data_IF_619235208843
#
_entry.id   IF_619235208843
#
_cell.length_a   1.000
_cell.length_b   1.000
_cell.length_c   1.000
_cell.angle_alpha   90.00
_cell.angle_beta   90.00
_cell.angle_gamma   90.00
#
_symmetry.space_group_name_H-M   'P 1'
#
loop_
_entity.id
_entity.type
_entity.pdbx_description
1 polymer ?
#
# COMPACT_ATOMS: atom_id res chain seq x y z
N UNK A 1 -15.75 50.24 35.20
CA UNK A 1 -15.18 48.99 34.81
C UNK A 1 -15.61 47.97 33.50
N UNK A 2 -14.76 48.18 33.09
CA UNK A 2 -15.15 47.33 31.50
C UNK A 2 -14.22 46.93 30.50
N UNK A 3 -12.88 47.46 31.26
CA UNK A 3 -11.96 47.26 30.68
C UNK A 3 -11.23 45.78 30.38
N UNK A 4 -11.32 45.05 31.19
CA UNK A 4 -10.83 43.49 31.22
C UNK A 4 -11.06 42.13 30.47
N UNK A 5 -12.65 42.53 30.67
CA UNK A 5 -13.39 41.19 30.07
C UNK A 5 -13.54 41.33 28.59
N UNK A 6 -13.05 42.59 27.92
CA UNK A 6 -12.82 42.90 26.78
C UNK A 6 -11.34 42.33 26.29
N UNK A 7 -10.54 42.39 26.91
CA UNK A 7 -8.83 42.00 26.31
C UNK A 7 -8.86 40.21 27.42
N UNK A 8 -9.78 39.82 27.83
CA UNK A 8 -9.31 38.25 28.10
C UNK A 8 -10.31 37.29 27.08
N UNK A 9 -11.16 37.86 26.90
CA UNK A 9 -12.08 37.30 25.29
C UNK A 9 -11.00 37.93 23.81
N UNK A 10 -10.37 38.85 23.65
CA UNK A 10 -9.60 38.69 22.41
C UNK A 10 -8.38 37.86 22.59
N UNK A 11 -7.89 37.84 24.20
CA UNK A 11 -6.35 36.69 23.95
C UNK A 11 -7.01 35.29 23.81
N UNK A 12 -8.20 35.23 24.04
CA UNK A 12 -9.18 33.94 24.28
C UNK A 12 -9.22 33.48 23.06
N UNK A 13 -9.98 34.59 22.24
CA UNK A 13 -10.16 34.31 20.55
C UNK A 13 -9.15 34.20 19.78
N UNK A 14 -7.93 35.06 20.26
CA UNK A 14 -6.91 35.11 19.72
C UNK A 14 -5.84 33.60 19.39
N UNK A 15 -5.99 33.00 20.78
CA UNK A 15 -5.52 31.48 20.89
C UNK A 15 -6.31 30.45 20.56
N UNK A 16 -7.63 30.79 20.53
CA UNK A 16 -8.74 29.75 19.40
C UNK A 16 -8.42 29.56 17.73
N UNK A 17 -8.52 31.06 17.42
CA UNK A 17 -7.78 31.73 16.16
C UNK A 17 -5.77 31.10 15.84
N UNK A 18 -5.47 30.89 16.53
CA UNK A 18 -3.77 30.25 16.38
C UNK A 18 -3.83 28.65 17.07
N UNK A 19 -4.77 27.95 17.15
CA UNK A 19 -5.19 26.62 17.19
C UNK A 19 -5.97 26.42 16.30
N UNK A 20 -6.79 26.83 16.05
CA UNK A 20 -7.17 26.75 14.66
C UNK A 20 -6.51 26.69 13.46
N UNK A 21 -5.57 27.54 12.96
CA UNK A 21 -4.56 27.76 12.26
C UNK A 21 -3.23 26.82 11.89
N UNK A 22 -3.02 26.78 13.49
CA UNK A 22 -2.09 25.49 13.40
C UNK A 22 -2.29 24.37 13.59
N UNK A 23 -3.42 23.78 13.86
CA UNK A 23 -4.43 22.53 13.31
C UNK A 23 -4.48 22.36 11.62
N UNK A 24 -4.90 23.42 11.24
CA UNK A 24 -5.33 23.64 10.03
C UNK A 24 -4.05 23.60 8.86
N UNK A 25 -2.85 24.07 9.61
CA UNK A 25 -1.66 23.48 8.77
C UNK A 25 -1.27 22.28 9.35
N UNK A 26 -1.60 21.70 10.55
CA UNK A 26 -0.69 20.17 10.81
C UNK A 26 -1.81 19.33 9.72
N UNK A 27 -2.80 19.78 9.58
CA UNK A 27 -3.84 18.62 8.82
C UNK A 27 -3.61 18.88 6.93
N UNK A 28 -3.33 20.38 6.44
CA UNK A 28 -2.49 20.55 5.42
C UNK A 28 -1.26 19.82 5.01
N UNK A 29 -0.28 19.78 6.61
CA UNK A 29 0.79 18.46 6.11
C UNK A 29 0.62 17.16 5.89
N UNK A 30 -0.34 17.05 6.46
CA UNK A 30 -1.14 15.45 6.70
C UNK A 30 -1.24 15.37 5.17
N UNK A 31 -1.94 16.26 4.26
CA UNK A 31 -2.40 16.05 2.93
C UNK A 31 -1.91 15.94 1.95
N UNK A 32 -0.05 15.56 2.14
CA UNK A 32 0.88 15.54 1.25
C UNK A 32 0.60 14.03 1.69
N UNK A 33 -0.11 13.17 1.66
CA UNK A 33 0.01 11.54 1.32
C UNK A 33 -0.32 11.27 -0.63
N UNK A 34 0.61 12.08 -1.52
CA UNK A 34 0.35 11.89 -2.98
C UNK A 34 1.90 11.49 -3.20
N UNK A 35 1.93 9.91 -3.74
CA UNK A 35 2.71 9.88 -4.88
C UNK A 35 4.25 10.37 -5.21
N UNK A 36 5.15 10.14 -4.56
CA UNK A 36 6.46 9.67 -5.12
C UNK A 36 6.89 9.19 -5.97
N UNK A 37 6.42 9.11 -7.60
CA UNK A 37 6.63 8.35 -8.73
C UNK A 37 8.30 8.32 -8.90
N UNK A 38 9.05 7.73 -8.67
CA UNK A 38 10.36 8.12 -9.45
C UNK A 38 10.82 7.78 -10.05
N UNK A 39 10.79 8.46 -11.27
CA UNK A 39 11.64 8.29 -12.71
C UNK A 39 12.36 9.44 -13.27
N UNK A 40 13.23 9.38 -13.31
CA UNK A 40 14.55 10.10 -14.07
C UNK A 40 15.93 8.89 -14.15
N UNK A 41 15.31 8.38 -15.10
CA UNK A 41 16.35 7.54 -15.98
C UNK A 41 17.56 8.07 -16.20
N UNK A 42 18.89 7.34 -16.01
CA UNK A 42 19.67 7.65 -16.16
C UNK A 42 20.11 8.54 -18.03
N UNK A 43 20.34 9.77 -18.33
CA UNK A 43 20.83 9.52 -19.97
C UNK A 43 22.35 9.86 -19.57
N UNK A 44 22.95 9.08 -20.04
CA UNK A 44 24.34 9.48 -20.57
C UNK A 44 24.53 8.33 -21.61
N UNK A 45 24.40 8.29 -22.79
CA UNK A 45 25.26 7.46 -24.01
C UNK A 45 26.78 8.34 -23.79
N UNK A 46 27.74 7.28 -24.17
CA UNK A 46 28.40 7.11 -25.36
C UNK A 46 29.67 5.83 -25.20
N UNK A 47 29.46 5.25 -26.24
CA UNK A 47 30.96 4.74 -26.88
C UNK A 47 30.91 3.35 -26.40
N UNK A 48 31.90 2.19 -27.14
CA UNK A 48 31.35 1.89 -28.26
C UNK A 48 31.12 0.16 -28.07
N UNK A 49 30.62 0.00 -29.35
CA UNK A 49 30.84 -2.11 -29.54
C UNK A 49 32.36 -1.77 -30.15
N UNK A 50 32.49 -3.42 -29.51
CA UNK A 50 33.69 -4.26 -30.17
C UNK A 50 33.09 -5.86 -30.85
N UNK A 51 33.67 -5.93 -32.35
CA UNK A 51 32.44 -6.67 -32.95
C UNK A 51 33.54 -8.04 -33.11
N UNK A 52 33.10 -8.66 -33.37
CA UNK A 52 34.09 -10.30 -34.37
C UNK A 52 34.02 -11.41 -33.40
N UNK A 53 34.03 -12.71 -33.71
CA UNK A 53 33.90 -13.45 -34.87
C UNK A 53 33.10 -14.56 -34.47
N UNK A 54 32.61 -14.83 -34.98
CA UNK A 54 32.24 -16.41 -36.60
C UNK A 54 33.00 -17.33 -36.37
N UNK A 55 31.95 -18.38 -36.72
CA UNK A 55 32.54 -19.51 -37.15
C UNK A 55 32.22 -20.47 -36.43
N UNK A 56 31.76 -22.11 -36.24
CA UNK A 56 30.76 -22.58 -37.48
C UNK A 56 30.45 -23.93 -36.68
N UNK A 57 28.94 -24.54 -37.77
CA UNK A 57 28.72 -25.98 -37.88
C UNK A 57 28.76 -26.82 -37.03
N UNK A 58 27.40 -27.54 -37.07
CA UNK A 58 26.94 -28.63 -37.57
C UNK A 58 26.07 -29.30 -36.68
N UNK A 59 24.87 -29.12 -37.82
CA UNK A 59 23.22 -29.95 -37.90
C UNK A 59 24.19 -31.23 -38.08
N UNK A 60 22.90 -32.31 -37.53
CA UNK A 60 23.00 -33.80 -37.35
C UNK A 60 21.55 -33.88 -37.42
N UNK A 61 20.39 -34.21 -38.28
CA UNK A 61 19.23 -34.58 -38.04
C UNK A 61 19.34 -36.25 -37.49
N UNK A 62 18.35 -36.86 -37.07
CA UNK A 62 17.28 -37.88 -36.97
C UNK A 62 16.35 -38.50 -35.89
N UNK A 63 15.38 -39.04 -35.27
CA UNK A 63 14.07 -38.41 -35.84
C UNK A 63 13.39 -38.82 -34.09
N UNK A 64 11.80 -38.71 -34.07
CA UNK A 64 11.12 -38.36 -32.95
C UNK A 64 11.29 -39.68 -32.07
N UNK A 65 11.32 -39.11 -30.67
CA UNK A 65 10.66 -40.09 -29.16
C UNK A 65 9.66 -39.65 -28.63
N UNK A 66 8.87 -39.47 -28.66
CA UNK A 66 7.79 -39.38 -27.60
C UNK A 66 8.30 -39.49 -26.23
N UNK A 67 9.12 -38.56 -25.65
CA UNK A 67 8.94 -38.40 -24.31
C UNK A 67 8.00 -37.19 -23.66
N UNK A 68 7.05 -37.91 -23.07
CA UNK A 68 6.26 -37.14 -21.57
C UNK A 68 7.23 -36.23 -20.93
N UNK A 69 7.62 -34.95 -21.39
CA UNK A 69 8.34 -34.30 -20.21
C UNK A 69 7.54 -34.26 -18.93
N UNK A 70 7.56 -34.69 -17.96
CA UNK A 70 7.40 -34.47 -16.76
C UNK A 70 8.53 -33.27 -16.62
N UNK A 71 7.76 -32.43 -16.47
CA UNK A 71 8.42 -30.57 -16.54
C UNK A 71 8.99 -31.24 -14.92
N UNK A 72 10.06 -32.08 -14.51
CA UNK A 72 10.69 -31.52 -13.26
C UNK A 72 11.06 -30.49 -12.60
N UNK A 73 9.72 -30.47 -11.16
CA UNK A 73 9.00 -29.32 -10.65
C UNK A 73 10.32 -28.73 -10.44
N UNK A 74 11.36 -27.44 -10.55
CA UNK A 74 12.26 -27.39 -10.11
C UNK A 74 11.84 -25.83 -9.66
N UNK A 75 11.70 -26.89 -8.16
CA UNK A 75 11.83 -25.62 -6.80
C UNK A 75 13.07 -24.97 -6.51
N UNK A 76 12.90 -23.68 -6.63
CA UNK A 76 14.12 -22.99 -5.66
C UNK A 76 14.97 -23.50 -4.30
N UNK A 77 16.31 -24.22 -4.49
CA UNK A 77 16.59 -24.32 -3.35
C UNK A 77 16.13 -23.57 -1.89
N UNK A 78 16.20 -24.16 -0.97
CA UNK A 78 16.12 -23.14 0.58
C UNK A 78 16.95 -23.43 1.15
N UNK A 79 17.66 -22.22 1.78
CA UNK A 79 18.63 -22.21 3.07
C UNK A 79 17.45 -23.13 4.10
N UNK A 80 18.47 -23.61 5.40
CA UNK A 80 17.61 -23.49 6.67
C UNK A 80 17.04 -22.20 7.31
N UNK A 81 17.89 -21.58 7.11
CA UNK A 81 17.40 -19.71 7.30
C UNK A 81 15.96 -18.84 6.72
N UNK A 82 16.42 -19.48 5.18
CA UNK A 82 14.97 -19.16 4.48
C UNK A 82 13.53 -19.69 4.84
N UNK A 83 13.45 -20.70 5.44
CA UNK A 83 12.75 -21.51 5.13
C UNK A 83 12.29 -21.65 6.92
N UNK A 84 12.81 -20.66 7.66
CA UNK A 84 12.39 -20.58 8.86
C UNK A 84 11.62 -19.15 8.64
N UNK A 85 12.67 -18.29 8.13
CA UNK A 85 11.50 -17.17 7.82
C UNK A 85 10.45 -16.96 7.10
N UNK A 86 10.13 -18.15 6.01
CA UNK A 86 9.12 -18.03 5.13
C UNK A 86 8.22 -18.58 6.14
N UNK A 87 8.44 -19.88 6.46
CA UNK A 87 7.05 -20.76 8.14
C UNK A 87 6.90 -19.23 9.00
N UNK A 88 7.95 -18.39 9.21
CA UNK A 88 7.54 -17.38 10.43
C UNK A 88 6.87 -16.58 10.19
N UNK A 89 7.40 -16.20 8.56
CA UNK A 89 6.38 -15.15 7.89
C UNK A 89 4.53 -15.74 7.68
N UNK A 90 4.52 -16.78 6.95
CA UNK A 90 3.38 -17.36 7.24
C UNK A 90 2.80 -17.52 8.43
N UNK A 91 2.92 -17.80 9.38
CA UNK A 91 2.25 -17.87 10.63
C UNK A 91 1.88 -16.62 11.24
N UNK A 92 2.75 -15.60 10.84
CA UNK A 92 2.02 -14.15 10.99
C UNK A 92 1.41 -13.77 10.35
N UNK A 93 1.04 -13.78 9.37
CA UNK A 93 0.14 -13.64 8.26
C UNK A 93 -0.77 -14.01 8.46
N UNK A 94 -1.28 -15.24 8.62
CA UNK A 94 -2.38 -16.30 8.99
C UNK A 94 -2.97 -15.64 10.69
N UNK A 95 -2.36 -15.13 11.28
CA UNK A 95 -2.44 -14.65 12.76
C UNK A 95 -2.94 -13.30 12.62
N UNK A 96 -2.99 -12.63 11.38
CA UNK A 96 -3.16 -11.37 11.24
C UNK A 96 -2.08 -10.54 12.20
N UNK A 97 -0.66 -10.89 12.57
CA UNK A 97 -0.08 -10.05 12.56
C UNK A 97 0.93 -9.38 11.94
N UNK A 98 0.56 -7.92 11.46
CA UNK A 98 0.95 -7.53 10.21
C UNK A 98 2.64 -6.58 10.50
N UNK A 99 2.42 -6.38 12.10
CA UNK A 99 3.46 -5.69 12.06
C UNK A 99 4.79 -6.78 12.25
N UNK A 100 4.70 -7.79 13.05
CA UNK A 100 5.43 -9.08 13.31
C UNK A 100 5.94 -9.58 11.83
N UNK A 101 5.06 -9.23 10.77
CA UNK A 101 5.12 -9.85 9.27
C UNK A 101 6.67 -8.84 8.76
N UNK A 102 6.35 -7.53 8.97
CA UNK A 102 6.77 -6.63 8.48
C UNK A 102 8.12 -6.31 8.81
N UNK A 103 7.94 -6.59 10.36
CA UNK A 103 9.82 -6.64 10.81
C UNK A 103 10.32 -7.96 10.56
N UNK A 104 9.37 -8.83 9.59
CA UNK A 104 10.17 -9.99 9.56
C UNK A 104 10.90 -9.99 8.09
N UNK A 105 10.11 -9.16 7.34
CA UNK A 105 9.89 -8.94 5.68
C UNK A 105 11.48 -8.24 6.05
N UNK A 106 11.46 -6.43 6.82
CA UNK A 106 12.40 -6.18 6.61
C UNK A 106 14.24 -6.64 7.52
N UNK A 107 13.74 -7.79 8.60
CA UNK A 107 15.15 -8.19 8.47
C UNK A 107 15.65 -9.05 7.87
N UNK A 108 14.56 -9.84 6.93
CA UNK A 108 15.08 -10.83 5.74
C UNK A 108 15.97 -9.99 4.77
N UNK A 109 16.29 -8.51 4.65
CA UNK A 109 16.64 -7.59 3.43
C UNK A 109 16.35 -8.84 2.05
N UNK A 110 17.78 -8.56 1.55
CA UNK A 110 18.02 -9.71 0.08
C UNK A 110 18.08 -10.73 -0.33
N UNK A 111 17.61 -11.73 1.31
CA UNK A 111 17.58 -13.29 1.53
C UNK A 111 17.11 -14.19 0.44
N UNK A 112 16.16 -13.27 -0.48
CA UNK A 112 15.58 -14.22 -1.54
C UNK A 112 16.13 -13.13 -2.87
N UNK A 113 16.62 -13.77 -3.63
CA UNK A 113 17.01 -12.76 -4.55
C UNK A 113 16.36 -12.71 -5.94
N UNK A 114 14.88 -13.96 -5.80
CA UNK A 114 14.45 -14.02 -7.26
C UNK A 114 12.48 -13.71 -7.30
N UNK A 115 11.98 -12.97 -8.23
CA UNK A 115 11.09 -12.24 -7.81
C UNK A 115 10.13 -12.14 -9.33
N UNK A 116 8.82 -12.24 -9.57
CA UNK A 116 7.72 -12.74 -8.89
C UNK A 116 8.51 -14.78 -7.80
N UNK A 117 8.56 -14.75 -6.59
CA UNK A 117 8.03 -16.52 -5.86
C UNK A 117 6.83 -16.62 -5.24
N UNK A 118 6.90 -17.68 -5.63
CA UNK A 118 5.97 -18.08 -4.35
C UNK A 118 5.89 -19.28 -3.88
N UNK A 119 5.88 -19.27 -2.14
CA UNK A 119 6.45 -20.01 -1.12
C UNK A 119 5.09 -20.94 -0.52
N UNK A 120 5.14 -22.24 -0.91
CA UNK A 120 3.65 -23.28 -0.31
C UNK A 120 3.97 -24.28 -0.52
N UNK A 121 3.52 -25.16 0.53
CA UNK A 121 3.98 -26.76 0.75
C UNK A 121 5.60 -27.01 1.24
N UNK A 122 6.49 -25.97 1.72
CA UNK A 122 7.39 -26.54 1.95
C UNK A 122 8.37 -25.89 0.98
N UNK A 123 7.95 -25.72 -0.32
CA UNK A 123 9.01 -25.02 -1.14
C UNK A 123 8.48 -24.22 -1.54
N UNK A 124 9.88 -23.27 -2.31
CA UNK A 124 9.60 -21.96 -3.16
C UNK A 124 9.94 -21.97 -4.90
N UNK A 125 9.35 -21.24 -5.04
CA UNK A 125 9.05 -21.60 -6.81
C UNK A 125 8.84 -20.39 -7.37
N UNK A 126 8.86 -19.99 -8.25
CA UNK A 126 9.22 -19.05 -9.39
C UNK A 126 7.93 -18.91 -9.89
N UNK A 127 6.85 -20.22 -10.10
CA UNK A 127 5.38 -19.70 -10.77
C UNK A 127 4.84 -19.50 -9.42
N UNK A 128 3.61 -18.20 -9.77
CA UNK A 128 2.64 -18.48 -8.73
C UNK A 128 1.66 -19.40 -9.30
N UNK A 129 1.55 -20.86 -8.42
CA UNK A 129 0.36 -21.60 -8.75
C UNK A 129 -0.85 -21.66 -8.07
N UNK A 130 -1.75 -21.90 -8.87
CA UNK A 130 -2.79 -22.24 -7.41
C UNK A 130 -3.05 -22.54 -5.94
N UNK A 131 -3.43 -22.11 -5.20
CA UNK A 131 -3.61 -22.63 -3.75
C UNK A 131 -2.95 -21.61 -3.00
N UNK A 132 -3.25 -22.26 -1.93
CA UNK A 132 -2.54 -21.21 -0.35
C UNK A 132 -1.47 -20.98 -0.76
N UNK A 133 -0.72 -19.63 -0.51
CA UNK A 133 0.80 -19.32 -0.35
C UNK A 133 1.36 -18.15 -0.10
N UNK A 134 2.46 -17.80 0.85
CA UNK A 134 3.34 -16.56 0.58
C UNK A 134 3.51 -16.17 -1.46
N UNK A 135 3.32 -15.29 -1.53
CA UNK A 135 4.09 -14.69 -2.62
C UNK A 135 4.66 -13.42 -2.30
N UNK A 136 5.42 -13.73 -3.24
CA UNK A 136 6.74 -12.32 -3.01
C UNK A 136 6.54 -11.54 -4.44
N UNK A 137 6.34 -10.51 -5.07
CA UNK A 137 6.28 -9.65 -6.40
C UNK A 137 7.52 -9.08 -5.99
N UNK A 138 8.55 -8.24 -5.28
CA UNK A 138 9.56 -7.55 -4.47
C UNK A 138 9.85 -7.82 -3.66
N UNK A 139 11.42 -7.79 -3.46
CA UNK A 139 11.73 -7.87 -1.78
C UNK A 139 10.44 -7.45 -0.37
N UNK A 140 9.87 -6.33 -0.83
CA UNK A 140 9.61 -5.50 0.14
C UNK A 140 7.52 -5.72 0.50
N UNK A 141 7.45 -6.90 -1.01
CA UNK A 141 5.38 -6.60 -0.91
C UNK A 141 5.25 -8.10 -1.47
N UNK A 142 4.78 -8.50 -0.23
CA UNK A 142 4.30 -9.67 -0.07
C UNK A 142 2.66 -9.95 -0.11
N UNK A 143 2.15 -11.25 -0.57
CA UNK A 143 1.29 -11.45 -0.29
C UNK A 143 0.64 -12.72 0.35
N UNK A 144 -0.26 -13.07 0.80
CA UNK A 144 -0.44 -14.68 2.04
C UNK A 144 -2.38 -14.62 1.91
N UNK A 145 -2.35 -15.65 1.16
CA UNK A 145 -3.78 -16.26 1.31
C UNK A 145 -3.88 -17.38 -0.02
N UNK A 146 -5.01 -17.18 -0.50
CA UNK A 146 -5.25 -18.17 -1.89
C UNK A 146 -5.00 -17.55 -3.16
N UNK A 147 -4.18 -18.50 -4.16
CA UNK A 147 -3.83 -17.89 -5.55
C UNK A 147 -4.83 -18.77 -6.51
N UNK A 148 -4.86 -18.50 -7.41
CA UNK A 148 -5.96 -18.77 -8.77
C UNK A 148 -5.76 -18.35 -10.09
N UNK A 149 -5.37 -19.21 -10.75
CA UNK A 149 -4.34 -18.67 -12.18
C UNK A 149 -3.11 -17.38 -12.15
N UNK A 150 -2.33 -17.74 -11.55
CA UNK A 150 -1.17 -17.04 -10.60
C UNK A 150 -1.50 -15.65 -10.57
N UNK A 151 -2.65 -15.47 -9.60
CA UNK A 151 -3.56 -14.13 -9.08
C UNK A 151 -4.25 -14.20 -7.96
N UNK A 152 -3.98 -13.36 -6.90
CA UNK A 152 -4.97 -13.43 -5.69
C UNK A 152 -6.36 -13.31 -5.97
N UNK A 153 -7.05 -14.43 -5.19
CA UNK A 153 -8.59 -14.93 -5.17
C UNK A 153 -8.62 -15.10 -4.17
N UNK A 154 -10.35 -15.04 -3.38
CA UNK A 154 -10.67 -15.45 -2.08
C UNK A 154 -10.49 -14.61 -1.21
N UNK A 155 -9.90 -15.11 -0.11
CA UNK A 155 -9.16 -14.18 1.12
C UNK A 155 -7.86 -13.92 0.67
N UNK A 156 -7.25 -13.14 0.54
CA UNK A 156 -6.11 -13.02 0.81
C UNK A 156 -5.39 -11.57 2.14
N UNK A 157 -4.12 -11.51 2.32
CA UNK A 157 -3.45 -10.42 3.24
C UNK A 157 -2.16 -10.06 2.11
N UNK A 158 -2.18 -8.83 2.31
CA UNK A 158 -0.87 -8.03 1.36
C UNK A 158 -0.40 -7.09 2.54
N UNK A 159 1.35 -7.36 2.22
CA UNK A 159 1.96 -6.10 3.19
C UNK A 159 2.67 -5.65 1.86
N UNK A 160 3.57 -4.25 2.14
CA UNK A 160 4.11 -3.27 1.51
C UNK A 160 5.20 -2.80 2.34
N UNK A 161 6.46 -3.12 2.58
CA UNK A 161 7.06 -2.96 3.81
C UNK A 161 8.12 -1.58 3.55
N UNK A 162 8.55 -0.55 3.88
CA UNK A 162 8.87 0.54 3.35
C UNK A 162 9.43 1.42 4.36
N UNK A 163 10.98 2.00 4.00
CA UNK A 163 11.93 2.99 4.73
C UNK A 163 11.55 4.30 4.41
N UNK A 164 11.00 5.27 5.38
CA UNK A 164 10.90 6.55 5.13
C UNK A 164 11.24 7.26 6.11
N UNK A 165 11.23 8.31 5.35
CA UNK A 165 12.23 10.04 6.52
C UNK A 165 11.93 10.08 7.85
N UNK A 166 10.24 9.89 7.66
CA UNK A 166 9.65 9.84 9.26
C UNK A 166 9.37 8.78 10.10
N UNK A 167 10.21 7.19 9.45
CA UNK A 167 10.22 5.97 9.97
C UNK A 167 9.86 4.82 9.29
N UNK A 168 10.27 3.65 9.96
CA UNK A 168 9.75 2.63 9.24
C UNK A 168 8.26 2.11 8.93
N UNK A 169 7.58 2.22 8.14
CA UNK A 169 6.19 1.41 7.87
C UNK A 169 5.79 0.72 7.24
N UNK A 170 4.84 -0.10 7.35
CA UNK A 170 4.49 -0.89 6.12
C UNK A 170 2.47 -0.60 5.98
N UNK A 171 2.86 -0.79 4.59
CA UNK A 171 0.95 -0.34 4.04
C UNK A 171 0.64 -2.11 3.73
N UNK A 172 -0.95 -1.98 4.21
CA UNK A 172 -1.23 -3.43 3.94
C UNK A 172 -2.55 -3.20 3.60
N UNK A 173 -2.93 -4.22 3.07
CA UNK A 173 -4.32 -4.91 2.20
C UNK A 173 -4.79 -5.87 2.53
N UNK A 174 -6.14 -6.32 2.97
CA UNK A 174 -6.87 -7.62 3.69
C UNK A 174 -8.24 -7.67 3.27
N UNK A 175 -8.93 -8.66 2.61
CA UNK A 175 -10.23 -8.98 2.56
C UNK A 175 -10.03 -9.46 1.38
N UNK A 176 -10.95 -9.34 0.72
CA UNK A 176 -11.64 -10.39 -0.40
C UNK A 176 -11.11 -9.77 -2.03
N UNK A 177 -10.16 -10.68 -2.37
CA UNK A 177 -9.66 -10.29 -3.89
C UNK A 177 -10.51 -10.86 -4.83
N UNK A 178 -10.57 -10.61 -6.05
CA UNK A 178 -11.04 -11.53 -7.51
C UNK A 178 -9.85 -10.97 -8.59
N UNK A 179 -9.40 -12.04 -9.12
CA UNK A 179 -8.77 -11.84 -10.52
C UNK A 179 -7.36 -11.15 -10.26
N UNK A 180 -6.62 -10.73 -8.82
CA UNK A 180 -5.67 -10.04 -8.27
C UNK A 180 -6.12 -8.42 -8.04
N UNK A 181 -7.47 -8.57 -7.93
CA UNK A 181 -7.45 -6.97 -7.09
C UNK A 181 -8.44 -6.92 -6.36
N UNK A 182 -8.62 -6.06 -5.06
CA UNK A 182 -9.53 -6.16 -4.03
C UNK A 182 -11.12 -5.78 -4.73
N UNK A 183 -11.46 -6.46 -4.19
CA UNK A 183 -12.97 -7.18 -4.86
C UNK A 183 -14.18 -7.79 -3.80
N UNK A 184 -14.89 -7.14 -3.16
CA UNK A 184 -15.37 -7.18 -1.87
C UNK A 184 -15.63 -6.79 -0.49
N UNK A 185 -15.67 -7.34 0.76
CA UNK A 185 -15.36 -6.27 1.80
C UNK A 185 -13.48 -6.45 1.91
N UNK A 186 -13.26 -5.61 2.36
CA UNK A 186 -11.93 -5.62 3.15
C UNK A 186 -11.51 -4.44 4.05
N UNK A 187 -10.05 -3.90 3.78
CA UNK A 187 -9.59 -3.05 4.37
C UNK A 187 -8.30 -2.66 3.99
N UNK A 188 -7.99 -1.27 3.75
CA UNK A 188 -6.23 -0.97 3.50
C UNK A 188 -6.05 0.29 4.33
N UNK A 189 -4.46 0.30 4.47
CA UNK A 189 -4.23 1.36 5.41
C UNK A 189 -2.50 1.30 5.79
N UNK A 190 -2.37 2.04 6.31
CA UNK A 190 -1.00 1.65 6.88
C UNK A 190 -0.50 1.35 8.24
N UNK A 191 0.43 1.83 8.94
CA UNK A 191 1.17 1.79 10.12
C UNK A 191 2.59 2.12 10.02
N UNK A 192 3.67 2.94 10.73
CA UNK A 192 4.44 3.18 11.36
C UNK A 192 4.26 2.59 12.76
N UNK A 193 6.29 1.27 12.36
CA UNK A 193 6.01 0.85 13.61
C UNK A 193 7.58 1.21 13.92
N UNK A 194 8.22 2.02 13.67
CA UNK A 194 9.54 2.31 14.05
C UNK A 194 9.39 3.95 13.83
N UNK A 195 10.18 4.43 14.48
CA UNK A 195 11.20 6.03 13.68
C UNK A 195 10.36 6.98 14.23
N UNK A 196 9.25 7.25 14.28
CA UNK A 196 8.03 8.25 14.41
C UNK A 196 8.56 9.40 15.41
N UNK A 197 9.05 10.49 15.21
CA UNK A 197 9.41 11.41 16.75
C UNK A 197 8.76 12.33 16.55
N UNK A 198 7.86 13.09 15.56
CA UNK A 198 7.16 13.81 14.73
C UNK A 198 5.66 13.64 15.65
N UNK A 199 4.92 14.44 15.65
CA UNK A 199 3.29 14.23 15.98
C UNK A 199 2.84 14.10 15.03
N UNK A 200 2.42 12.96 13.98
CA UNK A 200 1.93 12.96 13.27
C UNK A 200 1.15 11.66 13.21
N UNK A 201 -0.18 11.34 12.08
CA UNK A 201 -0.68 10.19 11.96
C UNK A 201 0.10 9.34 11.92
N UNK A 202 0.13 8.49 12.35
CA UNK A 202 1.14 6.75 12.56
C UNK A 202 0.25 5.75 11.71
N UNK A 203 -0.71 5.68 12.10
CA UNK A 203 -1.89 4.43 11.51
C UNK A 203 -2.84 5.23 11.10
N UNK A 204 -3.35 4.64 10.19
CA UNK A 204 -4.52 4.86 9.14
C UNK A 204 -5.67 3.44 8.66
N UNK A 205 -6.72 3.31 8.40
CA UNK A 205 -7.45 2.27 8.07
C UNK A 205 -8.41 2.67 7.49
N UNK A 206 -8.76 1.89 6.31
CA UNK A 206 -9.64 2.69 5.15
C UNK A 206 -10.92 1.04 5.40
N UNK A 207 -11.58 1.24 5.48
CA UNK A 207 -12.34 -0.35 5.60
C UNK A 207 -13.92 -0.13 4.96
N UNK A 208 -13.81 -0.91 3.98
CA UNK A 208 -15.57 -0.84 3.17
C UNK A 208 -15.63 -1.94 2.12
N UNK A 209 -16.56 -2.03 0.94
CA UNK A 209 -16.77 -2.57 -0.17
C UNK A 209 -15.71 -2.04 -1.12
N UNK A 210 -14.71 -2.96 -1.44
CA UNK A 210 -13.80 -2.53 -2.64
C UNK A 210 -14.13 -3.62 -4.10
N UNK A 211 -14.35 -2.39 -5.84
CA UNK A 211 -14.62 -3.03 -6.49
C UNK A 211 -13.29 -2.43 -7.58
N UNK A 212 -12.60 -3.50 -8.24
CA UNK A 212 -11.02 -3.48 -8.83
C UNK A 212 -10.52 -2.53 -8.58
N UNK A 213 -10.02 -2.69 -7.10
CA UNK A 213 -9.10 -2.41 -5.57
C UNK A 213 -10.01 -0.59 -5.62
N UNK A 214 -10.61 0.18 -6.01
CA UNK A 214 -11.40 1.10 -5.75
C UNK A 214 -12.61 1.03 -4.74
N UNK A 215 -12.79 1.57 -3.62
CA UNK A 215 -13.59 1.61 -2.67
C UNK A 215 -15.36 1.88 -3.46
N UNK A 216 -16.22 1.43 -2.86
CA UNK A 216 -17.40 1.87 -3.17
C UNK A 216 -18.31 1.80 -1.96
N UNK A 217 -19.53 2.31 -2.29
CA UNK A 217 -20.29 2.44 -1.37
C UNK A 217 -19.93 3.43 0.25
N UNK A 218 -20.81 2.70 1.17
CA UNK A 218 -20.43 3.54 2.48
C UNK A 218 -19.01 2.60 2.93
N UNK A 219 -18.42 3.31 3.71
CA UNK A 219 -16.79 3.45 4.04
C UNK A 219 -16.61 3.97 5.63
N UNK A 220 -15.18 3.12 6.17
CA UNK A 220 -15.18 4.10 7.49
C UNK A 220 -14.06 4.37 7.32
N UNK A 221 -13.51 5.13 7.56
CA UNK A 221 -11.79 5.65 7.74
C UNK A 221 -11.77 5.96 9.13
N UNK A 222 -10.65 5.49 9.62
CA UNK A 222 -9.56 6.04 10.73
C UNK A 222 -8.70 6.77 10.97
N UNK A 223 -8.24 6.63 11.32
CA UNK A 223 -6.57 7.62 11.74
C UNK A 223 -6.36 8.14 12.74
N UNK A 224 -4.80 7.61 13.58
CA UNK A 224 -4.12 7.46 14.81
C UNK A 224 -3.27 7.88 15.12
N UNK A 225 -3.08 9.19 15.75
CA UNK A 225 -1.75 9.37 15.84
C UNK A 225 -0.92 8.79 17.04
N UNK A 226 0.06 9.03 17.15
CA UNK A 226 1.13 8.54 17.78
C UNK A 226 1.28 8.30 19.49
N UNK A 227 0.37 9.53 20.11
CA UNK A 227 -0.59 8.96 21.34
C UNK A 227 -1.65 7.62 21.44
N UNK A 228 -2.03 7.48 20.29
CA UNK A 228 -3.21 6.02 20.65
C UNK A 228 -4.46 6.62 20.16
N UNK A 229 -4.54 8.03 20.40
CA UNK A 229 -5.69 8.87 20.06
C UNK A 229 -6.06 8.88 18.48
N UNK A 230 -7.62 7.90 18.25
CA UNK A 230 -8.13 7.76 17.14
C UNK A 230 -9.52 8.37 16.74
N UNK A 231 -9.54 9.36 15.60
CA UNK A 231 -10.56 10.17 15.23
C UNK A 231 -11.03 9.08 13.79
N UNK A 232 -12.28 9.08 13.64
CA UNK A 232 -13.20 8.27 12.84
C UNK A 232 -14.03 8.33 11.77
N UNK A 233 -14.38 8.61 10.47
CA UNK A 233 -15.36 9.01 9.68
C UNK A 233 -15.93 7.86 9.07
N UNK A 234 -16.93 8.40 8.81
CA UNK A 234 -17.84 7.49 7.73
C UNK A 234 -18.56 8.22 6.99
N UNK A 235 -18.11 7.74 5.67
CA UNK A 235 -18.51 8.56 4.30
C UNK A 235 -19.01 7.73 3.25
N UNK A 236 -19.22 8.22 2.01
CA UNK A 236 -19.81 7.72 0.90
C UNK A 236 -18.70 7.60 -0.14
N UNK A 237 -18.88 6.58 -0.86
CA UNK A 237 -17.44 6.65 -2.15
C UNK A 237 -18.34 5.75 -3.08
N UNK A 238 -18.09 6.49 -4.41
CA UNK A 238 -18.35 5.52 -5.57
C UNK A 238 -16.88 5.62 -6.61
N UNK A 239 -16.61 4.37 -7.43
CA UNK A 239 -15.48 4.82 -8.18
C UNK A 239 -13.78 5.26 -7.33
N UNK A 240 -14.15 4.91 -6.19
CA UNK A 240 -12.68 5.56 -5.36
C UNK A 240 -12.66 6.86 -4.75
N UNK A 241 -14.12 7.84 -5.46
CA UNK A 241 -14.12 9.18 -5.12
C UNK A 241 -15.31 9.82 -4.07
N UNK A 242 -14.84 11.27 -3.35
CA UNK A 242 -15.93 11.06 -2.04
C UNK A 242 -17.67 11.12 -3.17
N UNK A 243 -18.31 10.71 -2.13
CA UNK A 243 -19.58 11.28 -2.79
C UNK A 243 -20.24 12.36 -1.53
N UNK A 244 -20.33 13.33 -1.75
CA UNK A 244 -20.90 14.42 -1.03
C UNK A 244 -22.29 14.56 -0.58
N UNK A 245 -22.39 14.97 0.61
CA UNK A 245 -23.83 15.30 0.95
C UNK A 245 -23.52 16.12 2.37
N UNK A 246 -24.79 16.48 2.94
CA UNK A 246 -25.00 17.53 3.92
C UNK A 246 -24.11 17.58 5.22
N UNK A 247 -23.27 16.18 5.34
CA UNK A 247 -22.45 16.65 6.31
C UNK A 247 -21.33 17.45 6.45
N UNK A 248 -20.90 17.10 5.11
CA UNK A 248 -19.93 18.32 4.37
C UNK A 248 -19.84 19.32 3.98
N UNK A 249 -19.29 20.29 5.28
CA UNK A 249 -19.09 21.64 5.02
C UNK A 249 -18.05 22.40 4.41
N UNK A 250 -18.53 23.05 3.43
CA UNK A 250 -17.50 23.91 2.19
C UNK A 250 -17.00 25.52 2.92
N UNK A 251 -16.02 25.19 3.31
CA UNK A 251 -15.16 26.52 3.59
C UNK A 251 -14.77 27.19 2.21
N UNK A 252 -14.57 28.47 2.13
CA UNK A 252 -13.90 29.52 1.33
C UNK A 252 -12.66 29.99 2.16
N UNK A 253 -11.75 30.19 2.13
CA UNK A 253 -10.47 31.22 2.53
C UNK A 253 -10.30 32.73 1.87
N UNK A 254 -10.26 33.53 2.38
CA UNK A 254 -10.04 35.08 1.83
C UNK A 254 -9.50 35.21 0.41
N UNK A 255 -8.30 34.32 0.14
CA UNK A 255 -7.81 33.74 -1.15
C UNK A 255 -8.90 33.04 -2.57
N UNK A 256 -10.22 32.75 -1.86
CA UNK A 256 -10.53 31.89 -2.72
C UNK A 256 -10.35 30.26 -2.45
N UNK A 257 -9.97 30.22 -1.75
CA UNK A 257 -9.56 28.54 -1.85
C UNK A 257 -10.40 27.94 -0.94
N UNK A 258 -11.26 26.69 -1.72
CA UNK A 258 -12.00 25.93 -1.21
C UNK A 258 -11.27 24.65 -0.29
N UNK A 259 -12.01 24.51 0.61
CA UNK A 259 -11.58 23.35 1.71
C UNK A 259 -13.47 22.56 2.27
N UNK A 260 -13.24 21.04 2.02
CA UNK A 260 -14.21 20.61 2.59
C UNK A 260 -13.90 20.27 3.55
N UNK A 261 -14.75 19.66 4.66
CA UNK A 261 -14.57 19.38 6.11
C UNK A 261 -15.82 18.24 6.01
N UNK A 262 -15.17 16.97 6.75
CA UNK A 262 -16.12 16.34 7.45
C UNK A 262 -15.85 15.99 8.84
N UNK A 263 -16.71 16.59 10.11
CA UNK A 263 -16.44 16.23 11.53
C UNK A 263 -16.15 14.60 11.92
N UNK A 264 -15.25 14.62 12.33
CA UNK A 264 -15.44 12.64 12.78
C UNK A 264 -16.90 12.86 14.08
N UNK A 265 -16.91 11.46 13.98
CA UNK A 265 -17.69 10.38 14.66
C UNK A 265 -17.71 11.04 15.85
N UNK A 266 -19.11 11.31 16.90
CA UNK A 266 -18.30 11.63 18.14
C UNK A 266 -18.04 12.63 18.43
N UNK A 267 -16.97 13.58 17.66
CA UNK A 267 -16.22 14.86 18.10
C UNK A 267 -16.10 15.75 16.97
N UNK A 268 -16.40 16.91 17.88
CA UNK A 268 -16.61 18.38 17.38
C UNK A 268 -15.67 19.34 16.74
N UNK A 269 -13.89 18.67 17.29
CA UNK A 269 -12.98 19.69 16.92
C UNK A 269 -11.67 18.38 16.04
N UNK A 270 -12.21 17.59 15.50
CA UNK A 270 -11.73 16.68 14.46
C UNK A 270 -12.18 16.66 13.37
N UNK A 271 -11.55 17.19 12.25
CA UNK A 271 -12.07 17.06 10.90
C UNK A 271 -11.50 16.59 9.94
N UNK A 272 -11.90 15.42 9.48
CA UNK A 272 -11.26 15.09 7.89
C UNK A 272 -11.53 16.76 6.89
N UNK A 273 -10.13 16.81 6.28
CA UNK A 273 -10.08 18.13 5.58
C UNK A 273 -9.37 17.59 4.40
N UNK A 274 -9.80 18.52 3.28
CA UNK A 274 -9.72 18.25 1.93
C UNK A 274 -10.15 19.72 1.16
N UNK A 275 -8.70 19.47 0.16
CA UNK A 275 -9.07 20.48 -0.50
C UNK A 275 -10.25 20.31 -2.21
N UNK A 276 -11.00 20.88 -2.72
CA UNK A 276 -11.67 21.35 -3.42
C UNK A 276 -10.73 20.19 -5.21
N UNK A 277 -9.67 20.16 -5.28
CA UNK A 277 -8.81 19.09 -6.07
C UNK A 277 -9.17 17.65 -5.39
N UNK A 278 -8.86 17.63 -4.14
CA UNK A 278 -8.36 16.20 -3.46
C UNK A 278 -9.49 15.66 -3.16
N UNK A 279 -10.69 15.86 -2.92
CA UNK A 279 -12.22 15.63 -2.96
C UNK A 279 -12.58 14.46 -3.70
N UNK A 280 -12.51 15.33 -5.08
CA UNK A 280 -12.39 14.90 -6.54
C UNK A 280 -11.61 13.50 -7.24
N UNK A 281 -10.56 13.29 -6.63
CA UNK A 281 -9.53 12.37 -6.89
C UNK A 281 -10.17 10.92 -6.52
N UNK A 282 -10.03 10.04 -6.95
CA UNK A 282 -10.01 8.48 -6.60
C UNK A 282 -9.13 8.13 -5.87
N UNK A 283 -9.02 8.51 -4.74
CA UNK A 283 -8.12 8.36 -3.41
C UNK A 283 -8.17 7.08 -2.82
N UNK A 284 -9.48 6.94 -2.38
CA UNK A 284 -10.20 5.56 -2.04
C UNK A 284 -10.02 4.40 -2.81
N UNK A 285 -9.15 3.95 -2.70
CA UNK A 285 -8.34 2.46 -3.28
C UNK A 285 -7.52 1.59 -2.69
N UNK A 286 -6.75 0.36 -2.94
CA UNK A 286 -6.20 -0.07 -2.74
C UNK A 286 -4.70 0.16 -2.57
N UNK A 287 -4.41 -0.14 -1.76
CA UNK A 287 -2.61 0.85 -1.60
C UNK A 287 -1.87 -0.34 -1.93
N UNK A 288 -2.14 -1.92 -2.27
CA UNK A 288 -0.99 -2.15 -2.78
C UNK A 288 -1.66 -3.69 -4.05
N UNK A 289 -1.19 -3.16 -5.00
CA UNK A 289 -1.59 -3.54 -6.76
C UNK A 289 -0.77 -4.49 -6.81
N UNK A 290 -1.79 -5.59 -6.83
CA UNK A 290 -0.85 -7.04 -7.41
C UNK A 290 -0.53 -6.73 -9.15
N UNK A 291 0.86 -6.54 -9.61
CA UNK A 291 0.95 -6.90 -10.64
C UNK A 291 2.22 -6.74 -11.03
N UNK A 292 2.12 -8.55 -11.75
CA UNK A 292 3.63 -8.94 -12.18
C UNK A 292 3.00 -7.95 -13.33
N UNK A 293 4.82 -7.46 -13.34
CA UNK A 293 5.50 -7.10 -14.36
C UNK A 293 5.42 -8.49 -15.49
N UNK A 294 4.73 -8.03 -17.10
CA UNK A 294 5.03 -8.69 -18.19
C UNK A 294 6.61 -9.02 -18.12
N UNK A 295 7.04 -9.92 -17.83
CA UNK A 295 8.30 -9.63 -18.45
C UNK A 295 8.69 -10.03 -20.29
N UNK A 296 9.34 -9.25 -20.77
CA UNK A 296 9.11 -8.43 -22.00
C UNK A 296 9.48 -9.55 -23.14
N UNK A 297 8.02 -10.09 -23.49
CA UNK A 297 7.57 -10.66 -24.22
C UNK A 297 7.91 -9.86 -25.88
N UNK A 298 8.72 -9.42 -26.57
CA UNK A 298 9.44 -9.02 -27.94
C UNK A 298 7.98 -9.89 -28.72
N UNK A 299 6.77 -8.59 -28.94
CA UNK A 299 6.26 -9.10 -30.10
C UNK A 299 7.04 -9.23 -31.58
N UNK A 300 7.12 -10.63 -31.90
CA UNK A 300 7.41 -10.51 -33.15
C UNK A 300 6.02 -11.11 -33.68
#
# INVERSE_FOLDING_TARGET
MNYDGNKARREENIRIGVTIALVSLLMLLLSVAGTIRNSKEVQNKDKPLKKTELSQIQEKNIPPETAVTEMADTGISLTAANREFLEGLGGRLKDGDLEGAARLVEANGDSIAEFPCMYSEGMLRREIKDGTGIVFLKPTVVFYGDFKNGMPEGTVSAISVLSLEEGKRYDYSYGSWKNGKMNGNGECGYRYYDGVTQDITVKTSKNGMFQDDLMQGDITYSSTNRQGETAVWQFQTKDGVIVLNDRWIKETDAKGAVIYKLLANGEKDHAYALSERAIGEDRWRNLISFSQMEGGGTSQ
#
